data_IF_394901827220
#
_entry.id   IF_394901827220
#
_cell.length_a   1.000
_cell.length_b   1.000
_cell.length_c   1.000
_cell.angle_alpha   90.00
_cell.angle_beta   90.00
_cell.angle_gamma   90.00
#
_symmetry.space_group_name_H-M   'P 1'
#
loop_
_entity.id
_entity.type
_entity.pdbx_description
1 polymer ?
#
# COMPACT_ATOMS: atom_id res chain seq x y z
N UNK A 1 -9.38 -24.32 -17.95
CA UNK A 1 -9.49 -23.30 -18.57
C UNK A 1 -9.86 -21.70 -18.09
N UNK A 2 -11.45 -22.24 -18.73
CA UNK A 2 -12.19 -20.61 -18.28
C UNK A 2 -12.47 -20.09 -16.94
N UNK A 3 -12.67 -21.17 -16.11
CA UNK A 3 -12.55 -20.48 -14.24
C UNK A 3 -11.77 -20.01 -13.89
N UNK A 4 -9.94 -20.13 -14.45
CA UNK A 4 -8.88 -19.68 -14.14
C UNK A 4 -9.23 -17.62 -14.48
N UNK A 5 -9.44 -17.90 -15.69
CA UNK A 5 -9.57 -16.77 -16.95
C UNK A 5 -10.82 -15.62 -15.88
N UNK A 6 -11.87 -15.77 -15.83
CA UNK A 6 -12.58 -15.36 -14.72
C UNK A 6 -12.14 -15.04 -13.28
N UNK A 7 -11.24 -15.88 -12.59
CA UNK A 7 -10.52 -15.70 -11.56
C UNK A 7 -9.36 -14.02 -11.55
N UNK A 8 -8.68 -14.36 -12.79
CA UNK A 8 -8.00 -13.12 -13.18
C UNK A 8 -8.58 -11.51 -13.43
N UNK A 9 -9.81 -11.65 -14.31
CA UNK A 9 -10.44 -10.95 -14.51
C UNK A 9 -11.46 -10.25 -13.50
N UNK A 10 -11.77 -11.00 -12.77
CA UNK A 10 -12.75 -10.28 -11.91
C UNK A 10 -12.20 -8.98 -11.50
N UNK A 11 -10.88 -8.69 -10.56
CA UNK A 11 -10.72 -7.82 -10.28
C UNK A 11 -10.43 -6.47 -11.03
N UNK A 12 -10.08 -6.62 -11.93
CA UNK A 12 -10.88 -5.49 -13.56
C UNK A 12 -11.79 -5.26 -13.72
N UNK A 13 -12.88 -6.09 -13.68
CA UNK A 13 -13.99 -5.56 -14.10
C UNK A 13 -14.36 -5.18 -12.89
N UNK A 14 -14.57 -5.67 -11.85
CA UNK A 14 -14.77 -4.95 -10.11
C UNK A 14 -14.21 -3.22 -10.38
N UNK A 15 -12.70 -2.83 -11.21
CA UNK A 15 -12.01 -1.84 -10.92
C UNK A 15 -13.17 -1.01 -12.30
N UNK A 16 -13.05 -1.39 -13.31
CA UNK A 16 -14.07 -0.91 -14.28
C UNK A 16 -15.55 -0.27 -14.18
N UNK A 17 -16.06 -0.98 -13.08
CA UNK A 17 -17.23 -0.83 -13.04
C UNK A 17 -17.07 -0.21 -12.03
N UNK A 18 -16.44 0.26 -10.86
CA UNK A 18 -16.75 1.42 -10.21
C UNK A 18 -16.52 2.45 -10.55
N UNK A 19 -15.35 2.43 -11.31
CA UNK A 19 -14.51 3.77 -11.91
C UNK A 19 -15.51 4.65 -13.03
N UNK A 20 -16.93 3.78 -13.79
CA UNK A 20 -18.05 3.83 -14.57
C UNK A 20 -19.08 5.04 -13.35
N UNK A 21 -19.04 4.05 -11.98
CA UNK A 21 -20.19 4.88 -11.15
C UNK A 21 -19.28 6.07 -10.08
N UNK A 22 -17.88 6.72 -10.46
CA UNK A 22 -17.28 7.33 -9.71
C UNK A 22 -17.35 7.12 -8.69
N UNK A 23 -16.96 5.81 -8.26
CA UNK A 23 -16.50 4.95 -7.05
C UNK A 23 -14.82 4.66 -6.69
N UNK A 24 -13.98 4.77 -6.10
CA UNK A 24 -12.88 3.88 -5.81
C UNK A 24 -12.30 3.02 -6.97
N UNK A 25 -12.19 2.52 -7.97
CA UNK A 25 -11.94 1.39 -8.31
C UNK A 25 -10.85 0.34 -7.97
N UNK A 26 -9.77 0.63 -7.23
CA UNK A 26 -8.60 0.39 -6.37
C UNK A 26 -9.90 -0.69 -5.27
N UNK A 27 -10.26 0.31 -4.61
CA UNK A 27 -11.61 -0.46 -3.31
C UNK A 27 -12.30 -1.47 -3.66
N UNK A 28 -12.86 -1.23 -5.11
CA UNK A 28 -13.44 -2.46 -5.70
C UNK A 28 -12.73 -3.66 -5.55
N UNK A 29 -11.72 -3.31 -6.57
CA UNK A 29 -10.86 -4.38 -6.88
C UNK A 29 -10.29 -5.43 -5.89
N UNK A 30 -9.83 -4.55 -4.44
CA UNK A 30 -9.40 -5.18 -3.45
C UNK A 30 -10.27 -5.80 -2.81
N UNK A 31 -11.69 -5.39 -2.84
CA UNK A 31 -13.11 -5.76 -2.16
C UNK A 31 -13.42 -7.28 -3.21
N UNK A 32 -13.06 -6.94 -4.10
CA UNK A 32 -13.88 -8.17 -5.24
C UNK A 32 -12.63 -9.37 -5.01
N UNK A 33 -11.62 -9.49 -4.53
CA UNK A 33 -10.66 -10.41 -3.81
C UNK A 33 -10.89 -10.39 -2.73
N UNK A 34 -11.08 -9.89 -1.67
CA UNK A 34 -11.18 -10.32 -0.52
C UNK A 34 -12.16 -11.24 -0.37
N UNK A 35 -13.14 -10.80 -1.21
CA UNK A 35 -14.39 -11.65 -1.01
C UNK A 35 -14.24 -12.96 -1.97
N UNK A 36 -13.55 -12.80 -3.14
CA UNK A 36 -13.24 -14.53 -3.67
C UNK A 36 -12.46 -15.23 -2.49
N UNK A 37 -11.62 -14.89 -2.06
CA UNK A 37 -10.49 -15.42 -0.69
C UNK A 37 -11.60 -15.89 -0.19
N UNK A 38 -12.14 -14.96 0.60
CA UNK A 38 -13.24 -15.03 1.71
C UNK A 38 -14.35 -16.16 1.65
N UNK A 39 -15.01 -16.03 0.53
CA UNK A 39 -16.43 -16.75 0.25
C UNK A 39 -16.45 -18.00 0.18
N UNK A 40 -14.55 -18.95 0.45
CA UNK A 40 -15.02 -20.49 -0.18
C UNK A 40 -15.16 -20.25 -1.23
N UNK A 41 -15.43 -20.03 -2.65
CA UNK A 41 -15.78 -19.74 -4.11
C UNK A 41 -14.64 -20.90 -4.64
N UNK A 42 -13.40 -21.04 -4.46
CA UNK A 42 -12.43 -21.28 -4.81
C UNK A 42 -12.85 -23.02 -3.78
N UNK A 43 -13.23 -23.12 -2.75
CA UNK A 43 -14.10 -24.78 -2.51
C UNK A 43 -14.32 -25.40 -3.80
N UNK A 44 -15.40 -24.99 -4.40
CA UNK A 44 -15.76 -25.44 -5.91
C UNK A 44 -15.04 -25.21 -6.90
N UNK A 45 -14.14 -25.11 -7.40
CA UNK A 45 -12.78 -24.56 -8.13
C UNK A 45 -12.04 -26.36 -7.61
N UNK A 46 -11.88 -27.48 -9.12
CA UNK A 46 -10.91 -28.53 -8.78
C UNK A 46 -9.98 -27.87 -8.89
N UNK A 47 -8.86 -28.89 -7.46
CA UNK A 47 -7.75 -28.62 -6.70
C UNK A 47 -6.78 -28.32 -7.66
N UNK A 48 -6.73 -29.02 -8.93
CA UNK A 48 -5.39 -28.18 -10.25
C UNK A 48 -5.75 -27.04 -10.13
N UNK A 49 -7.02 -26.18 -10.51
CA UNK A 49 -7.17 -24.86 -11.04
C UNK A 49 -7.08 -23.82 -10.00
N UNK A 50 -6.91 -24.18 -8.63
CA UNK A 50 -6.56 -23.52 -7.69
C UNK A 50 -5.42 -23.08 -7.27
N UNK A 51 -4.93 -24.43 -7.51
CA UNK A 51 -3.21 -24.56 -7.20
C UNK A 51 -2.70 -23.76 -9.26
N UNK A 52 -2.83 -23.96 -10.05
CA UNK A 52 -2.55 -22.98 -11.08
C UNK A 52 -2.93 -21.53 -10.91
N UNK A 53 -4.01 -20.97 -10.57
CA UNK A 53 -4.63 -19.72 -10.13
C UNK A 53 -3.61 -19.40 -8.94
N UNK A 54 -3.22 -19.67 -8.16
CA UNK A 54 -2.20 -18.96 -6.85
C UNK A 54 -0.89 -18.61 -7.33
N UNK A 55 -0.30 -20.17 -8.14
CA UNK A 55 1.15 -20.00 -8.95
C UNK A 55 0.84 -18.33 -9.95
N UNK A 56 -0.28 -18.24 -10.88
CA UNK A 56 -0.03 -17.62 -11.55
C UNK A 56 -0.32 -16.22 -11.00
N UNK A 57 -0.98 -16.32 -10.23
CA UNK A 57 -1.00 -15.05 -8.70
C UNK A 57 -0.11 -14.53 -8.52
N UNK A 58 0.77 -15.38 -7.89
CA UNK A 58 2.51 -15.40 -7.22
C UNK A 58 3.30 -14.96 -8.67
N UNK A 59 3.31 -15.43 -9.69
CA UNK A 59 4.10 -15.11 -10.65
C UNK A 59 3.53 -13.47 -10.63
N UNK A 60 1.98 -13.52 -11.30
CA UNK A 60 2.26 -11.86 -11.32
C UNK A 60 2.43 -10.62 -10.87
N UNK A 61 1.92 -11.37 -9.35
CA UNK A 61 2.73 -10.50 -8.55
C UNK A 61 4.29 -10.20 -8.10
N UNK A 62 4.79 -11.34 -8.49
CA UNK A 62 6.62 -11.28 -8.85
C UNK A 62 6.86 -10.46 -10.00
N UNK A 63 6.22 -10.60 -10.82
CA UNK A 63 6.31 -9.50 -11.89
C UNK A 63 5.78 -8.30 -11.85
N UNK A 64 5.06 -7.76 -11.71
CA UNK A 64 4.55 -6.15 -11.00
C UNK A 64 5.37 -6.35 -9.79
N UNK A 65 5.59 -6.65 -8.64
CA UNK A 65 6.42 -6.17 -7.71
C UNK A 65 8.12 -5.71 -8.65
N UNK A 66 8.92 -6.21 -9.39
CA UNK A 66 9.65 -6.76 -9.75
C UNK A 66 9.58 -5.34 -10.70
N UNK A 67 8.63 -5.17 -11.54
CA UNK A 67 8.90 -3.81 -12.33
C UNK A 67 8.83 -2.39 -12.27
N UNK A 68 8.11 -2.82 -10.67
CA UNK A 68 8.05 -1.20 -9.72
C UNK A 68 8.86 -1.13 -9.49
N UNK A 69 10.19 -2.10 -8.93
CA UNK A 69 11.00 -1.64 -8.76
C UNK A 69 12.13 -1.18 -9.38
N UNK A 70 12.06 -1.81 -10.29
CA UNK A 70 13.21 -1.43 -11.49
C UNK A 70 12.98 0.27 -12.07
N UNK A 71 11.55 -0.02 -12.37
CA UNK A 71 10.95 1.82 -12.67
C UNK A 71 11.09 2.70 -11.48
N UNK A 72 11.34 2.20 -10.42
CA UNK A 72 12.10 3.49 -9.06
C UNK A 72 13.13 3.46 -9.11
N UNK A 73 14.33 2.24 -9.26
CA UNK A 73 15.64 1.91 -9.01
C UNK A 73 15.78 3.35 -10.95
N UNK A 74 14.94 2.97 -11.96
CA UNK A 74 15.23 4.47 -13.04
C UNK A 74 15.10 5.42 -12.77
N UNK A 75 13.85 5.63 -11.88
CA UNK A 75 13.88 7.42 -11.48
C UNK A 75 14.60 7.81 -10.18
N UNK A 76 15.11 7.14 -9.50
CA UNK A 76 16.11 7.63 -8.43
C UNK A 76 17.17 8.73 -8.72
N UNK A 77 17.72 8.56 -9.70
CA UNK A 77 18.66 9.62 -10.07
C UNK A 77 18.14 10.81 -10.67
N UNK A 78 16.82 10.75 -11.78
CA UNK A 78 16.17 11.81 -11.66
C UNK A 78 16.10 12.41 -10.57
N UNK A 79 15.31 12.11 -9.50
CA UNK A 79 14.89 12.40 -7.88
C UNK A 79 16.27 13.36 -7.37
N UNK A 80 17.82 12.81 -7.03
CA UNK A 80 18.74 13.19 -6.71
C UNK A 80 19.33 14.06 -7.53
N UNK A 81 19.24 14.33 -8.73
CA UNK A 81 19.17 15.68 -9.56
C UNK A 81 18.71 16.23 -9.65
N UNK A 82 17.06 16.39 -9.30
CA UNK A 82 16.11 17.21 -9.22
C UNK A 82 15.69 17.91 -7.87
N UNK A 83 16.72 17.60 -6.38
CA UNK A 83 16.96 18.34 -5.33
C UNK A 83 17.00 20.02 -5.50
N UNK A 84 15.88 20.48 -4.68
CA UNK A 84 15.52 21.93 -4.84
C UNK A 84 16.81 22.77 -4.05
N UNK A 85 16.99 23.33 -4.58
CA UNK A 85 18.52 24.49 -4.60
C UNK A 85 18.68 24.85 -2.85
N UNK A 86 17.28 25.23 -2.80
CA UNK A 86 16.84 25.06 -0.96
C UNK A 86 17.73 24.38 0.08
N UNK A 87 17.50 22.70 -0.57
CA UNK A 87 18.48 21.99 0.69
C UNK A 87 19.29 21.36 -0.17
N UNK A 88 20.37 22.24 -0.68
CA UNK A 88 21.77 22.23 -1.14
C UNK A 88 22.84 23.79 -0.93
N UNK A 89 22.31 24.61 -0.09
CA UNK A 89 22.89 25.33 0.46
C UNK A 89 24.30 25.21 0.92
N UNK A 90 24.45 24.13 1.85
CA UNK A 90 25.91 24.10 2.62
C UNK A 90 26.15 22.61 1.78
N UNK A 91 25.67 21.37 2.34
CA UNK A 91 26.06 20.59 1.98
C UNK A 91 25.13 19.51 1.24
N UNK A 92 25.61 19.32 -0.17
CA UNK A 92 24.64 18.92 -1.34
C UNK A 92 23.85 17.49 -0.70
N UNK A 93 25.12 16.52 0.33
CA UNK A 93 24.37 14.94 0.46
C UNK A 93 23.55 15.25 2.10
N UNK A 94 23.45 16.03 2.90
CA UNK A 94 23.27 15.81 4.45
C UNK A 94 21.84 16.52 4.49
N UNK A 95 21.66 17.57 3.86
CA UNK A 95 20.50 18.47 4.31
C UNK A 95 19.25 17.59 3.68
N UNK A 96 19.39 16.84 2.50
CA UNK A 96 18.54 15.69 1.98
C UNK A 96 18.17 14.41 2.79
N UNK A 97 19.16 14.19 2.79
CA UNK A 97 19.54 12.64 3.94
C UNK A 97 18.89 13.01 5.47
N UNK A 98 19.33 14.24 5.90
CA UNK A 98 18.79 14.72 6.92
C UNK A 98 17.39 14.97 7.11
N UNK A 99 16.46 15.45 6.28
CA UNK A 99 15.20 15.76 5.73
C UNK A 99 14.71 14.20 5.86
N UNK A 100 14.95 13.75 5.18
CA UNK A 100 14.23 12.05 4.53
C UNK A 100 14.29 10.92 6.23
N UNK A 101 15.45 11.30 6.70
CA UNK A 101 15.52 10.39 8.38
C UNK A 101 14.49 11.28 8.96
N UNK A 102 14.28 12.68 9.57
CA UNK A 102 13.27 13.42 10.42
C UNK A 102 11.92 12.71 9.51
N UNK A 103 11.92 12.81 8.06
CA UNK A 103 10.28 12.33 8.00
C UNK A 103 9.87 11.00 7.95
N UNK A 104 10.97 10.11 8.35
CA UNK A 104 10.99 8.58 8.09
C UNK A 104 10.47 8.13 10.14
N UNK A 105 11.64 8.44 11.03
CA UNK A 105 11.22 9.06 12.02
C UNK A 105 9.66 9.47 12.66
N UNK A 106 9.55 10.54 11.69
CA UNK A 106 7.67 11.40 11.75
C UNK A 106 7.06 10.28 12.22
N UNK A 107 7.20 9.43 10.58
CA UNK A 107 5.95 8.41 10.45
C UNK A 107 6.17 7.07 11.02
N UNK A 108 7.38 7.20 11.60
CA UNK A 108 7.20 5.30 12.46
C UNK A 108 6.56 6.13 13.74
N UNK A 109 6.76 7.57 14.31
CA UNK A 109 6.01 7.95 15.13
C UNK A 109 4.88 8.30 15.43
N UNK A 110 4.47 8.44 14.19
CA UNK A 110 2.78 8.87 13.85
C UNK A 110 1.75 7.47 14.20
N UNK A 111 2.89 6.23 13.23
CA UNK A 111 2.42 4.67 13.38
C UNK A 111 2.38 4.23 14.70
N UNK A 112 3.34 4.44 15.32
CA UNK A 112 3.42 4.19 16.86
C UNK A 112 1.91 4.79 17.35
N UNK A 113 1.92 6.23 17.43
CA UNK A 113 0.53 7.02 17.61
C UNK A 113 -0.56 6.28 17.40
N UNK A 114 -0.84 6.19 16.40
CA UNK A 114 -1.99 5.16 15.08
C UNK A 114 -2.25 4.06 16.37
N UNK A 115 -1.28 3.26 16.32
CA UNK A 115 -1.43 1.54 17.19
C UNK A 115 -1.85 2.05 18.63
N UNK A 116 -1.28 2.88 19.45
CA UNK A 116 -1.28 2.83 20.71
C UNK A 116 -2.98 3.20 20.76
N UNK A 117 -3.12 4.26 19.99
CA UNK A 117 -5.01 4.90 19.77
C UNK A 117 -5.89 3.68 19.81
N UNK A 118 -5.38 2.97 18.25
CA UNK A 118 -5.78 1.78 18.07
C UNK A 118 -6.31 1.00 19.40
N UNK A 119 -5.32 0.65 20.22
CA UNK A 119 -5.58 -0.56 21.02
C UNK A 119 -6.62 0.47 22.61
N UNK A 120 -6.13 1.74 22.80
CA UNK A 120 -7.31 2.02 23.63
C UNK A 120 -8.64 1.98 23.04
N UNK A 121 -9.33 2.58 21.74
CA UNK A 121 -10.34 2.46 20.77
C UNK A 121 -10.83 0.88 21.23
N UNK A 122 -9.93 -0.26 21.11
CA UNK A 122 -10.13 -1.72 21.21
C UNK A 122 -10.46 -1.69 22.84
N UNK A 123 -9.63 -1.39 23.68
CA UNK A 123 -10.01 -1.32 25.24
C UNK A 123 -11.29 -0.57 25.88
N UNK A 124 -11.74 0.22 25.00
CA UNK A 124 -12.60 1.09 25.63
C UNK A 124 -13.85 0.32 25.02
N UNK A 125 -13.70 -0.46 23.81
CA UNK A 125 -14.94 -0.92 23.04
C UNK A 125 -15.08 -2.57 23.79
N UNK A 126 -13.93 -2.75 24.53
CA UNK A 126 -14.34 -4.02 24.97
C UNK A 126 -15.00 -3.84 26.42
N UNK A 127 -14.97 -2.43 26.52
CA UNK A 127 -15.57 -2.02 28.18
C UNK A 127 -17.06 -2.10 27.72
N UNK A 128 -17.36 -1.80 26.60
CA UNK A 128 -19.30 -1.62 26.35
C UNK A 128 -19.67 -3.15 25.72
N UNK A 129 -18.25 -4.17 25.04
CA UNK A 129 -18.63 -5.16 24.79
C UNK A 129 -18.18 -6.60 25.40
N UNK A 130 -18.24 -7.58 25.19
CA UNK A 130 -18.17 -8.69 26.11
C UNK A 130 -16.84 -9.03 25.47
N UNK A 131 -16.34 -8.63 24.86
CA UNK A 131 -14.96 -9.37 24.36
C UNK A 131 -13.34 -8.89 25.25
N UNK A 132 -12.76 -10.02 25.61
CA UNK A 132 -11.65 -10.15 26.66
C UNK A 132 -10.93 -9.38 25.32
N UNK A 133 -10.16 -7.78 25.74
CA UNK A 133 -9.58 -7.54 25.11
C UNK A 133 -7.59 -8.17 25.82
N UNK A 134 -7.40 -9.10 24.85
CA UNK A 134 -5.70 -9.13 25.23
C UNK A 134 -4.86 -7.91 24.69
N UNK A 135 -4.36 -7.02 26.10
CA UNK A 135 -3.32 -6.14 25.88
C UNK A 135 -2.00 -6.68 25.22
N UNK A 136 -2.13 -5.88 23.67
CA UNK A 136 -0.51 -6.36 23.18
C UNK A 136 0.24 -5.35 23.89
N UNK A 137 1.45 -6.23 24.60
CA UNK A 137 2.60 -5.87 25.17
C UNK A 137 3.28 -4.59 24.48
N UNK A 138 4.11 -3.74 25.02
CA UNK A 138 5.07 -2.74 24.78
C UNK A 138 6.05 -3.20 23.12
N UNK A 139 6.15 -4.49 23.70
CA UNK A 139 7.26 -5.10 22.85
C UNK A 139 6.57 -5.33 20.99
N UNK A 140 5.15 -5.66 21.27
CA UNK A 140 4.21 -5.95 20.17
C UNK A 140 3.90 -4.37 19.67
N UNK A 141 3.92 -3.47 20.33
CA UNK A 141 3.51 -2.07 19.89
C UNK A 141 4.96 -1.44 18.89
N UNK A 142 5.87 -1.99 19.90
CA UNK A 142 7.12 -1.08 19.04
C UNK A 142 7.82 -2.18 17.69
N UNK A 143 7.77 -3.42 17.83
CA UNK A 143 7.26 -4.20 16.37
C UNK A 143 6.44 -3.87 15.28
N UNK A 144 5.26 -3.62 15.84
CA UNK A 144 4.41 -3.27 14.83
C UNK A 144 4.33 -1.93 14.30
N UNK A 145 4.95 -1.37 14.92
CA UNK A 145 5.84 0.45 14.46
C UNK A 145 6.79 0.19 13.30
N UNK A 146 7.50 -0.89 13.40
CA UNK A 146 8.87 -0.71 12.64
C UNK A 146 8.47 -1.95 11.70
N UNK A 147 7.37 -3.00 11.99
CA UNK A 147 7.43 -4.02 10.72
C UNK A 147 6.50 -3.50 9.64
N UNK A 148 6.12 -2.32 9.46
CA UNK A 148 5.47 -1.40 8.66
C UNK A 148 6.32 -1.81 7.18
N UNK A 149 5.44 -2.68 5.93
CA UNK A 149 6.04 -2.90 4.84
C UNK A 149 5.37 -1.37 4.22
N UNK A 150 6.48 -0.72 3.77
CA UNK A 150 6.42 0.38 2.78
C UNK A 150 6.30 -0.26 1.51
N UNK A 151 5.67 -0.03 0.48
CA UNK A 151 5.50 -1.15 -0.34
C UNK A 151 5.06 -0.73 -2.03
N UNK A 152 4.39 -1.04 -2.85
CA UNK A 152 3.98 -0.69 -4.31
C UNK A 152 2.70 0.31 -4.05
N UNK A 153 1.78 0.20 -3.12
CA UNK A 153 0.77 1.11 -2.59
C UNK A 153 1.24 2.24 -2.46
N UNK A 154 2.18 2.65 -1.48
CA UNK A 154 2.83 3.90 -1.18
C UNK A 154 3.31 4.71 -2.30
N UNK A 155 4.22 4.06 -3.53
CA UNK A 155 4.45 4.34 -4.70
C UNK A 155 3.18 4.46 -5.64
N UNK A 156 2.56 3.83 -5.76
CA UNK A 156 1.58 4.22 -6.57
C UNK A 156 0.68 5.64 -6.14
N UNK A 157 0.41 5.63 -4.91
CA UNK A 157 0.25 7.09 -4.46
C UNK A 157 1.20 8.14 -4.98
N UNK A 158 2.49 8.12 -4.57
CA UNK A 158 3.13 9.18 -5.35
C UNK A 158 3.38 9.52 -6.44
N UNK A 159 2.95 8.42 -7.39
CA UNK A 159 3.44 8.36 -8.93
C UNK A 159 1.86 9.11 -9.68
N UNK A 160 0.69 8.98 -8.57
CA UNK A 160 -0.48 9.33 -9.14
C UNK A 160 -0.62 10.97 -8.72
N UNK A 161 0.44 11.61 -7.80
CA UNK A 161 0.39 12.78 -7.87
C UNK A 161 0.64 13.60 -9.23
N UNK A 162 -0.28 14.49 -9.36
CA UNK A 162 0.26 15.66 -10.75
C UNK A 162 1.18 16.71 -10.67
N UNK A 163 1.93 16.48 -11.80
CA UNK A 163 3.01 17.26 -11.67
C UNK A 163 3.00 18.36 -12.40
N UNK A 164 1.78 18.82 -12.70
CA UNK A 164 1.36 20.05 -13.03
C UNK A 164 -0.42 20.49 -11.87
N UNK A 165 -0.32 21.76 -12.13
CA UNK A 165 -2.29 22.08 -11.71
C UNK A 165 -2.71 21.74 -13.19
N UNK A 166 -3.98 22.17 -12.94
CA UNK A 166 -5.27 22.11 -13.86
C UNK A 166 -4.78 23.59 -14.91
N UNK A 167 -4.54 24.78 -14.23
CA UNK A 167 -3.84 26.01 -14.85
C UNK A 167 -2.72 25.90 -15.29
N UNK A 168 -2.09 24.37 -15.42
CA UNK A 168 -0.73 24.23 -16.34
C UNK A 168 0.64 24.65 -15.55
N UNK A 169 0.74 25.29 -14.15
CA UNK A 169 1.75 26.03 -13.29
C UNK A 169 2.18 24.58 -12.81
N UNK A 170 3.14 24.57 -12.36
CA UNK A 170 4.25 23.45 -11.75
C UNK A 170 3.44 23.52 -10.71
N UNK A 171 3.40 21.59 -10.01
CA UNK A 171 2.73 21.97 -8.45
C UNK A 171 3.45 21.93 -7.97
N UNK A 172 2.98 22.97 -6.62
CA UNK A 172 3.89 23.40 -5.25
C UNK A 172 4.82 21.75 -4.66
N UNK A 173 5.88 22.23 -5.01
CA UNK A 173 7.06 21.21 -4.33
C UNK A 173 7.37 21.65 -3.10
#
# INVERSE_FOLDING_TARGET
>A
EAQVLVMILMPFIAYLIAEHAEASGILAAVTAGLLTGGSGLFRYLGVSARMQAMSLWTTLSFIFNGALFILLGLQLPDIVRNVPPELSSRHWLIEPVATVLILTLCLIGLRFLWIWVGDIAQRVAARFGKHRAEPFGLRVRLAGSVAGVRGAITLAGILSLPLAMADGSPFPA
#
